data_IF_723936320978
#
_entry.id   IF_723936320978
#
_cell.length_a   1.000
_cell.length_b   1.000
_cell.length_c   1.000
_cell.angle_alpha   90.00
_cell.angle_beta   90.00
_cell.angle_gamma   90.00
#
_symmetry.space_group_name_H-M   'P 1'
#
loop_
_entity.id
_entity.type
_entity.pdbx_description
1 polymer ?
#
# COMPACT_ATOMS: atom_id res chain seq x y z
N UNK A 1 23.99 -17.47 -24.72
CA UNK A 1 23.80 -16.31 -24.49
C UNK A 1 23.90 -15.42 -25.17
N UNK A 2 22.86 -14.87 -25.73
CA UNK A 2 23.00 -14.02 -26.46
C UNK A 2 23.47 -12.49 -26.69
N UNK A 3 24.91 -12.31 -26.88
CA UNK A 3 25.28 -10.52 -27.06
C UNK A 3 24.92 -9.59 -26.59
N UNK A 4 25.15 -8.91 -25.88
CA UNK A 4 24.16 -7.26 -25.45
C UNK A 4 24.41 -7.05 -27.01
N UNK A 5 24.95 -7.01 -27.70
CA UNK A 5 24.74 -6.31 -29.08
C UNK A 5 24.28 -6.63 -30.29
N UNK A 6 24.20 -7.67 -29.72
CA UNK A 6 22.73 -8.78 -30.59
C UNK A 6 21.14 -8.00 -29.66
N UNK A 7 21.38 -7.67 -28.45
CA UNK A 7 20.01 -7.28 -28.01
C UNK A 7 19.99 -5.78 -28.30
N UNK A 8 20.52 -5.26 -28.10
CA UNK A 8 21.34 -3.64 -28.82
C UNK A 8 20.05 -3.64 -30.15
N UNK A 9 20.93 -4.10 -31.47
CA UNK A 9 20.29 -4.41 -32.76
C UNK A 9 18.81 -5.09 -32.80
N UNK A 10 18.50 -5.82 -32.25
CA UNK A 10 17.27 -6.71 -32.43
C UNK A 10 16.20 -5.39 -31.53
N UNK A 11 16.68 -4.92 -30.50
CA UNK A 11 15.13 -3.72 -30.10
C UNK A 11 15.51 -2.54 -30.92
N UNK A 12 16.76 -1.88 -31.72
CA UNK A 12 16.48 -0.94 -32.55
C UNK A 12 15.57 -1.38 -33.80
N UNK A 13 15.57 -2.49 -34.50
CA UNK A 13 15.15 -3.07 -35.50
C UNK A 13 13.30 -3.44 -34.97
N UNK A 14 13.06 -3.33 -33.63
CA UNK A 14 11.75 -3.37 -33.00
C UNK A 14 11.10 -2.31 -33.28
N UNK A 15 12.05 -1.44 -32.68
CA UNK A 15 11.54 -0.12 -32.42
C UNK A 15 10.97 0.67 -33.77
N UNK A 16 12.27 0.42 -34.38
CA UNK A 16 11.67 0.49 -36.22
C UNK A 16 10.48 0.74 -36.50
N UNK A 17 10.29 -1.14 -36.47
CA UNK A 17 8.85 -1.60 -36.88
C UNK A 17 7.56 -0.95 -36.42
N UNK A 18 7.72 -0.39 -35.16
CA UNK A 18 7.21 0.07 -34.10
C UNK A 18 6.41 1.79 -34.51
N UNK A 19 7.52 2.05 -35.30
CA UNK A 19 7.37 3.74 -35.59
C UNK A 19 6.57 3.90 -36.83
N UNK A 20 7.37 3.15 -37.67
CA UNK A 20 6.51 2.88 -38.89
C UNK A 20 5.04 1.94 -39.15
N UNK A 21 4.72 1.44 -38.03
CA UNK A 21 3.10 1.45 -37.58
C UNK A 21 2.43 2.41 -36.96
N UNK A 22 3.28 3.79 -36.51
CA UNK A 22 2.44 4.65 -35.74
C UNK A 22 2.43 4.45 -34.31
N UNK A 23 2.63 3.26 -33.56
CA UNK A 23 2.64 2.94 -32.85
C UNK A 23 4.43 3.76 -31.64
N UNK A 24 4.13 3.86 -30.02
CA UNK A 24 4.70 4.47 -29.52
C UNK A 24 6.44 3.80 -29.25
N UNK A 25 7.34 4.15 -29.36
CA UNK A 25 8.35 3.76 -29.53
C UNK A 25 8.75 3.19 -27.73
N UNK A 26 9.22 2.06 -27.98
CA UNK A 26 9.84 1.58 -26.56
C UNK A 26 10.65 2.29 -25.95
N UNK A 27 10.86 3.30 -25.21
CA UNK A 27 12.14 3.90 -24.07
C UNK A 27 12.57 2.53 -23.47
N UNK A 28 14.18 2.09 -23.75
CA UNK A 28 14.74 1.42 -23.08
C UNK A 28 14.62 1.84 -21.42
N UNK A 29 13.83 1.80 -20.58
CA UNK A 29 13.80 2.03 -19.41
C UNK A 29 14.22 1.66 -18.55
N UNK A 30 15.43 0.78 -19.16
CA UNK A 30 16.91 0.11 -18.07
C UNK A 30 17.81 0.92 -17.96
N UNK A 31 18.23 2.04 -18.68
CA UNK A 31 19.39 2.62 -17.98
C UNK A 31 18.50 3.62 -16.61
N UNK A 32 17.18 4.17 -17.09
CA UNK A 32 17.10 5.14 -16.16
C UNK A 32 16.99 4.61 -15.31
N UNK A 33 16.13 3.20 -14.82
CA UNK A 33 15.85 2.46 -13.52
C UNK A 33 17.48 1.76 -12.66
N UNK A 34 18.19 1.51 -13.94
CA UNK A 34 19.24 0.99 -12.80
C UNK A 34 20.32 2.49 -12.49
N UNK A 35 20.24 3.88 -12.96
CA UNK A 35 20.31 4.34 -12.45
C UNK A 35 19.79 5.23 -10.68
N UNK A 36 18.39 5.54 -11.17
CA UNK A 36 17.37 5.52 -9.86
C UNK A 36 17.61 4.34 -9.00
N UNK A 37 18.18 2.76 -9.04
CA UNK A 37 18.35 1.78 -8.06
C UNK A 37 19.58 2.35 -7.57
N UNK A 38 20.65 2.76 -8.41
CA UNK A 38 21.78 3.25 -7.80
C UNK A 38 21.99 4.04 -7.08
N UNK A 39 21.31 5.32 -6.83
CA UNK A 39 20.86 6.48 -6.20
C UNK A 39 20.39 5.83 -4.86
N UNK A 40 19.39 5.07 -5.03
CA UNK A 40 18.51 4.78 -3.63
C UNK A 40 19.78 3.67 -2.78
N UNK A 41 20.56 3.12 -3.83
CA UNK A 41 21.51 2.06 -3.24
C UNK A 41 22.65 3.11 -2.36
N UNK A 42 23.32 3.90 -2.60
CA UNK A 42 23.94 4.85 -2.20
C UNK A 42 23.78 5.26 -1.17
N UNK A 43 22.44 5.81 -1.16
CA UNK A 43 21.74 6.20 0.06
C UNK A 43 21.50 4.86 0.95
N UNK A 44 21.30 4.10 0.81
CA UNK A 44 21.02 3.05 1.64
C UNK A 44 22.67 2.46 2.08
N UNK A 45 23.43 2.29 1.50
CA UNK A 45 24.99 1.85 2.08
C UNK A 45 25.51 2.65 3.09
N UNK A 46 25.01 3.93 2.86
CA UNK A 46 25.96 5.27 3.64
C UNK A 46 24.21 4.96 5.14
N UNK A 47 23.60 4.48 4.94
CA UNK A 47 22.44 4.06 6.27
C UNK A 47 23.35 3.05 7.17
N UNK A 48 23.29 2.03 6.33
CA UNK A 48 23.71 0.42 6.60
C UNK A 48 24.81 0.93 7.59
N UNK A 49 25.75 1.25 6.71
CA UNK A 49 27.25 2.03 7.37
C UNK A 49 27.16 2.83 8.79
N UNK A 50 26.39 3.66 8.72
CA UNK A 50 25.96 4.36 10.12
C UNK A 50 25.25 3.72 11.17
N UNK A 51 24.11 2.61 10.65
CA UNK A 51 23.56 1.83 11.85
C UNK A 51 24.46 0.46 12.00
N UNK A 52 25.44 -0.27 11.35
CA UNK A 52 25.82 -1.22 11.52
C UNK A 52 27.36 -0.91 11.41
N UNK A 53 28.31 -0.01 12.10
CA UNK A 53 29.52 0.24 12.09
C UNK A 53 30.53 -0.91 11.97
N UNK A 54 30.38 -1.72 12.96
CA UNK A 54 31.34 -2.74 13.21
C UNK A 54 30.65 -4.05 12.16
N UNK A 55 29.79 -4.25 11.62
CA UNK A 55 29.64 -5.26 10.61
C UNK A 55 30.38 -4.60 9.36
N UNK A 56 30.32 -3.51 9.05
CA UNK A 56 31.42 -3.08 7.67
C UNK A 56 31.93 -2.70 8.16
N UNK A 57 32.92 -2.76 9.63
CA UNK A 57 34.57 -2.58 9.95
C UNK A 57 35.45 -4.08 8.91
N UNK A 58 34.43 -4.74 8.77
CA UNK A 58 35.20 -6.42 8.31
C UNK A 58 35.11 -6.09 6.76
N UNK A 59 34.41 -5.11 5.75
CA UNK A 59 34.47 -5.00 4.30
C UNK A 59 35.43 -3.51 4.25
N UNK A 60 36.97 -4.73 4.34
CA UNK A 60 38.54 -3.92 4.37
C UNK A 60 38.89 -3.94 2.57
N UNK A 61 38.28 -4.59 1.71
CA UNK A 61 38.93 -4.00 0.45
C UNK A 61 37.97 -3.47 -0.69
N UNK A 62 38.42 -2.83 -1.81
CA UNK A 62 37.37 -1.90 -2.46
C UNK A 62 36.98 -3.21 -3.06
N UNK A 63 37.21 -4.48 -4.03
CA UNK A 63 36.43 -5.48 -4.23
C UNK A 63 35.54 -5.89 -3.51
N UNK A 64 35.75 -6.66 -2.00
CA UNK A 64 34.84 -7.03 -1.40
C UNK A 64 33.85 -5.48 -1.25
N UNK A 65 33.87 -4.67 -0.94
CA UNK A 65 32.66 -3.57 -1.57
C UNK A 65 32.09 -3.95 -2.42
N UNK A 66 32.47 -4.04 -3.58
CA UNK A 66 32.00 -3.79 -5.23
C UNK A 66 31.33 -5.12 -5.11
N UNK A 67 31.67 -6.18 -4.50
CA UNK A 67 30.83 -7.86 -4.56
C UNK A 67 29.81 -7.52 -3.80
N UNK A 68 29.79 -7.03 -2.83
CA UNK A 68 28.68 -6.83 -1.90
C UNK A 68 27.66 -5.40 -2.31
N UNK A 69 27.93 -4.52 -3.27
CA UNK A 69 26.99 -4.04 -3.77
C UNK A 69 26.51 -4.88 -4.25
N UNK A 70 27.41 -5.54 -6.11
CA UNK A 70 26.78 -6.06 -6.84
C UNK A 70 25.40 -7.10 -6.05
N UNK A 71 25.70 -8.02 -5.24
CA UNK A 71 24.78 -8.81 -4.20
C UNK A 71 23.63 -8.56 -3.79
N UNK A 72 23.24 -6.91 -3.01
CA UNK A 72 22.78 -6.33 -2.82
C UNK A 72 21.70 -5.68 -3.92
N UNK A 73 22.30 -4.97 -5.32
CA UNK A 73 21.53 -5.03 -6.36
C UNK A 73 20.84 -5.58 -6.79
N UNK A 74 20.96 -6.71 -7.20
CA UNK A 74 20.69 -7.93 -7.72
C UNK A 74 19.45 -8.52 -6.59
N UNK A 75 19.60 -8.12 -5.67
CA UNK A 75 18.70 -9.07 -4.69
C UNK A 75 17.43 -7.98 -4.95
N UNK A 76 17.71 -7.00 -5.10
CA UNK A 76 16.79 -5.39 -5.07
C UNK A 76 15.63 -5.33 -6.54
N UNK A 77 16.83 -5.74 -7.71
CA UNK A 77 16.29 -5.94 -8.66
C UNK A 77 15.60 -6.96 -9.14
N UNK A 78 15.88 -8.33 -8.52
CA UNK A 78 15.53 -9.72 -8.60
C UNK A 78 13.88 -9.45 -7.99
N UNK A 79 13.86 -8.49 -6.62
CA UNK A 79 13.15 -8.50 -5.59
C UNK A 79 11.89 -7.64 -5.99
N UNK A 80 12.06 -6.26 -6.85
CA UNK A 80 11.54 -5.19 -7.58
C UNK A 80 11.71 -3.87 -6.26
N UNK A 81 12.44 -3.83 -5.54
CA UNK A 81 12.57 -3.04 -4.76
C UNK A 81 13.34 -1.91 -5.36
N UNK A 82 12.61 -0.70 -5.92
CA UNK A 82 12.89 0.54 -6.62
C UNK A 82 12.45 1.85 -5.90
N UNK A 83 12.08 1.87 -4.53
CA UNK A 83 11.14 2.81 -4.41
C UNK A 83 12.31 3.21 -3.00
N UNK A 84 12.63 4.53 -2.62
CA UNK A 84 13.37 4.93 -1.11
C UNK A 84 12.06 4.82 -0.20
N UNK A 85 10.87 4.52 -0.48
CA UNK A 85 10.10 4.36 0.62
C UNK A 85 10.14 3.15 1.46
N UNK A 86 9.99 1.95 -0.13
CA UNK A 86 10.24 0.61 0.15
C UNK A 86 11.85 0.65 1.28
N UNK A 87 12.82 0.91 0.99
CA UNK A 87 14.45 1.17 1.98
C UNK A 87 14.26 1.82 2.83
N UNK A 88 13.52 2.69 3.04
CA UNK A 88 13.68 3.09 4.63
C UNK A 88 12.55 2.34 5.10
N UNK A 89 11.52 1.96 4.56
CA UNK A 89 10.92 0.62 5.81
C UNK A 89 11.26 -0.14 6.18
N UNK A 90 12.92 -1.22 5.74
CA UNK A 90 13.60 -1.73 5.74
C UNK A 90 14.59 -1.40 6.72
N UNK A 91 14.89 0.49 6.56
CA UNK A 91 16.15 0.76 7.52
C UNK A 91 15.64 0.81 8.84
N UNK A 92 14.07 1.05 8.96
CA UNK A 92 13.18 0.88 10.08
C UNK A 92 13.04 -0.01 10.68
N UNK A 93 12.83 -1.13 10.13
CA UNK A 93 13.47 -2.75 10.56
C UNK A 93 14.53 -3.08 11.34
N UNK A 94 15.79 -3.03 10.29
CA UNK A 94 17.22 -3.07 10.39
C UNK A 94 17.53 -2.06 11.73
N UNK A 95 17.13 -0.56 12.20
CA UNK A 95 17.23 0.10 13.28
C UNK A 95 17.00 -0.57 14.39
N UNK A 96 15.82 -1.25 14.37
CA UNK A 96 14.77 -1.86 15.42
C UNK A 96 15.43 -3.02 16.08
N UNK A 97 16.44 -3.76 14.93
CA UNK A 97 16.83 -5.03 15.48
C UNK A 97 18.67 -4.64 16.68
N UNK A 98 18.01 -5.27 17.88
CA UNK A 98 19.44 -5.07 18.72
C UNK A 98 20.57 -6.22 18.42
N UNK A 99 20.41 -6.53 16.90
CA UNK A 99 21.51 -7.60 16.84
C UNK A 99 22.52 -6.64 16.02
N UNK A 100 23.63 -6.47 16.64
CA UNK A 100 24.72 -6.04 15.75
C UNK A 100 25.25 -6.27 14.44
N UNK A 101 24.68 -7.49 13.58
CA UNK A 101 25.03 -8.01 13.08
C UNK A 101 24.60 -7.21 11.57
N UNK A 102 24.68 -7.13 10.27
CA UNK A 102 24.30 -6.81 8.82
C UNK A 102 23.05 -8.17 8.65
N UNK A 103 22.19 -7.58 8.34
CA UNK A 103 20.96 -8.21 7.33
C UNK A 103 21.58 -9.14 6.45
N UNK A 104 21.02 -9.70 5.92
CA UNK A 104 21.19 -10.40 4.94
C UNK A 104 20.52 -9.69 3.67
N UNK A 105 20.46 -10.15 2.23
CA UNK A 105 19.77 -9.46 1.58
C UNK A 105 18.42 -9.51 1.50
N UNK A 106 18.16 -10.80 1.65
CA UNK A 106 16.84 -11.47 1.31
C UNK A 106 15.74 -10.87 2.58
N UNK A 107 16.65 -10.76 3.91
CA UNK A 107 15.93 -10.69 5.06
C UNK A 107 15.91 -8.85 5.07
N UNK A 108 16.43 -7.93 4.55
CA UNK A 108 16.25 -6.85 3.99
C UNK A 108 15.33 -6.79 3.35
N UNK A 109 15.23 -7.52 2.70
CA UNK A 109 14.18 -7.29 1.00
C UNK A 109 12.66 -7.68 1.72
N UNK A 110 12.58 -8.83 2.56
CA UNK A 110 11.55 -9.29 3.46
C UNK A 110 11.11 -7.98 4.22
N UNK A 111 11.79 -6.93 4.76
CA UNK A 111 11.70 -5.80 5.68
C UNK A 111 10.99 -4.55 4.57
N UNK A 112 11.58 -4.29 3.72
CA UNK A 112 11.45 -3.84 2.34
C UNK A 112 9.95 -4.03 1.96
N UNK A 113 9.50 -5.22 1.99
CA UNK A 113 8.19 -5.66 1.76
C UNK A 113 6.84 -5.85 2.07
N UNK A 114 7.43 -5.94 3.84
CA UNK A 114 6.73 -6.31 5.08
C UNK A 114 6.53 -4.57 5.49
N UNK A 115 7.64 -3.82 5.21
CA UNK A 115 7.42 -2.37 5.52
C UNK A 115 6.36 -1.75 5.69
N UNK A 116 5.18 -1.87 6.59
CA UNK A 116 4.27 -1.04 7.25
C UNK A 116 4.85 0.18 6.88
N UNK A 117 4.34 1.28 5.96
CA UNK A 117 4.26 2.52 5.36
C UNK A 117 4.10 3.78 6.85
N UNK A 118 3.78 4.86 6.70
CA UNK A 118 3.93 5.57 7.71
C UNK A 118 2.36 4.91 8.89
N UNK A 119 1.77 4.41 7.94
CA UNK A 119 0.31 3.68 8.37
C UNK A 119 0.38 2.98 9.56
N UNK A 120 1.37 2.45 9.46
CA UNK A 120 1.58 0.73 10.05
C UNK A 120 0.94 -0.16 9.30
N UNK A 121 0.40 -0.21 8.46
CA UNK A 121 -0.73 -1.15 7.57
C UNK A 121 -0.12 -1.61 6.32
N UNK A 122 -0.87 -2.84 6.14
CA UNK A 122 -0.36 -3.88 4.88
C UNK A 122 -1.77 -3.84 4.02
N UNK A 123 -1.09 -3.95 2.26
CA UNK A 123 -2.54 -4.50 1.55
C UNK A 123 -3.35 -5.99 2.12
N UNK A 124 -2.64 -6.77 2.37
CA UNK A 124 -3.21 -8.16 2.81
C UNK A 124 -4.26 -8.12 4.22
N UNK A 125 -3.82 -7.01 5.25
CA UNK A 125 -4.19 -6.43 6.22
C UNK A 125 -5.62 -5.79 5.76
N UNK A 126 -5.16 -4.52 4.88
CA UNK A 126 -6.82 -4.20 4.42
C UNK A 126 -7.58 -5.02 3.76
N UNK A 127 -7.17 -5.92 2.96
CA UNK A 127 -7.93 -6.51 2.20
C UNK A 127 -8.75 -7.87 3.42
N UNK A 128 -7.82 -8.54 4.22
CA UNK A 128 -8.58 -8.90 5.55
C UNK A 128 -9.89 -8.08 5.79
N UNK A 129 -9.87 -6.85 6.32
CA UNK A 129 -10.39 -6.01 6.86
C UNK A 129 -12.12 -5.19 6.05
N UNK A 130 -11.64 -5.28 4.51
CA UNK A 130 -12.12 -5.17 3.37
C UNK A 130 -13.60 -6.34 3.61
N UNK A 131 -12.78 -7.61 3.14
CA UNK A 131 -13.44 -8.59 3.08
C UNK A 131 -14.61 -9.21 4.12
N UNK A 132 -13.92 -8.84 5.62
CA UNK A 132 -15.14 -8.49 6.97
C UNK A 132 -16.04 -7.94 6.79
N UNK A 133 -15.64 -6.85 6.66
CA UNK A 133 -16.18 -5.48 6.29
C UNK A 133 -17.62 -5.87 5.63
N UNK A 134 -17.45 -6.37 4.34
CA UNK A 134 -18.37 -6.75 3.35
C UNK A 134 -19.49 -7.68 3.64
N UNK A 135 -18.82 -8.76 4.31
CA UNK A 135 -19.34 -9.80 4.98
C UNK A 135 -20.12 -9.61 6.07
N UNK A 136 -20.07 -8.17 6.71
CA UNK A 136 -20.93 -8.28 8.09
C UNK A 136 -21.54 -6.81 7.84
N UNK A 137 -21.61 -6.46 6.58
CA UNK A 137 -21.95 -4.89 6.42
C UNK A 137 -23.81 -4.78 6.77
N UNK A 138 -24.34 -6.09 6.71
CA UNK A 138 -25.77 -5.88 7.11
C UNK A 138 -25.73 -5.82 8.53
N UNK A 139 -24.96 -6.39 9.60
CA UNK A 139 -24.95 -5.60 11.20
C UNK A 139 -24.68 -4.58 11.49
N UNK A 140 -24.48 -3.68 10.64
CA UNK A 140 -24.20 -2.11 10.58
C UNK A 140 -25.04 -1.48 10.04
N UNK A 141 -25.86 -0.42 10.50
CA UNK A 141 -26.31 0.67 9.84
C UNK A 141 -25.91 1.43 8.62
N UNK A 142 -24.53 1.63 9.26
CA UNK A 142 -24.12 2.67 8.34
C UNK A 142 -22.61 1.70 8.53
N UNK A 143 -22.17 2.57 7.06
CA UNK A 143 -20.31 2.32 7.50
C UNK A 143 -19.60 2.68 8.93
N UNK A 144 -19.64 3.72 8.97
CA UNK A 144 -19.01 4.76 10.14
C UNK A 144 -19.51 3.88 10.99
N UNK A 145 -20.44 2.98 11.56
CA UNK A 145 -20.85 2.66 12.75
C UNK A 145 -19.75 1.03 13.12
N UNK A 146 -19.56 0.47 11.75
CA UNK A 146 -18.74 -0.60 12.02
C UNK A 146 -17.07 -0.06 12.46
N UNK A 147 -16.86 -1.31 13.50
CA UNK A 147 -15.76 -1.27 14.14
C UNK A 147 -14.46 -1.16 13.67
N UNK A 148 -13.93 -0.12 12.49
CA UNK A 148 -12.59 -0.08 11.71
C UNK A 148 -11.68 0.03 12.27
N UNK A 149 -10.42 -1.15 13.13
CA UNK A 149 -9.41 -0.93 13.27
C UNK A 149 -8.51 0.48 13.42
N UNK A 150 -8.75 0.94 12.28
CA UNK A 150 -7.98 2.32 12.33
C UNK A 150 -8.78 3.22 11.02
N UNK A 151 -8.78 4.55 11.43
CA UNK A 151 -9.61 5.58 10.74
C UNK A 151 -9.19 5.63 9.39
N UNK A 152 -8.29 4.93 8.75
CA UNK A 152 -7.81 5.04 7.50
C UNK A 152 -8.13 3.85 6.64
N UNK A 153 -8.63 2.61 7.95
CA UNK A 153 -9.25 1.59 6.43
C UNK A 153 -10.33 1.71 6.46
N UNK A 154 -11.41 2.88 7.03
CA UNK A 154 -12.47 2.64 6.80
C UNK A 154 -12.67 4.17 5.06
N UNK A 155 -11.70 4.71 5.10
CA UNK A 155 -11.45 5.66 3.85
C UNK A 155 -10.60 4.69 2.65
N UNK A 156 -9.69 4.13 3.10
CA UNK A 156 -9.52 3.07 2.07
C UNK A 156 -10.32 2.04 1.64
N UNK A 157 -11.12 1.24 2.66
CA UNK A 157 -12.10 -0.08 2.18
C UNK A 157 -12.96 0.93 1.59
N UNK A 158 -13.49 1.94 1.67
CA UNK A 158 -14.79 2.38 0.85
C UNK A 158 -14.44 2.94 -0.43
N UNK A 159 -13.27 3.67 -0.63
CA UNK A 159 -13.05 3.75 -1.57
C UNK A 159 -12.61 2.53 -2.71
N UNK A 160 -12.15 1.51 -2.51
CA UNK A 160 -11.57 0.48 -2.78
C UNK A 160 -13.02 -0.22 -3.43
N UNK A 161 -14.19 -0.19 -2.54
CA UNK A 161 -15.59 -0.49 -2.89
C UNK A 161 -15.86 -0.02 -3.99
N UNK A 162 -15.75 1.59 -4.09
CA UNK A 162 -16.14 2.15 -4.98
C UNK A 162 -15.53 2.01 -6.29
N UNK A 163 -14.42 2.05 -6.51
CA UNK A 163 -12.78 1.66 -7.68
C UNK A 163 -13.20 0.16 -8.15
N UNK A 164 -13.75 -1.00 -7.07
CA UNK A 164 -13.99 -2.28 -7.38
C UNK A 164 -15.40 -2.58 -8.33
N UNK A 165 -16.26 -1.68 -7.43
CA UNK A 165 -17.94 -1.87 -8.11
C UNK A 165 -17.64 -1.26 -9.87
N UNK A 166 -16.81 0.02 -9.84
CA UNK A 166 -16.89 0.69 -10.65
C UNK A 166 -16.13 0.04 -12.05
N UNK A 167 -15.32 -0.69 -11.93
CA UNK A 167 -14.12 -1.49 -12.66
C UNK A 167 -14.30 -2.74 -12.64
N UNK A 168 -15.04 -3.57 -11.86
CA UNK A 168 -14.92 -4.90 -11.71
C UNK A 168 -13.81 -5.46 -11.61
N UNK A 169 -13.12 -5.32 -10.35
CA UNK A 169 -11.70 -5.51 -10.25
C UNK A 169 -11.82 -6.66 -9.50
N UNK A 170 -10.49 -8.00 -10.58
CA UNK A 170 -10.11 -9.33 -9.65
C UNK A 170 -9.40 -9.20 -8.48
N UNK A 171 -9.30 -10.39 -8.02
CA UNK A 171 -8.35 -10.32 -6.69
C UNK A 171 -7.26 -9.77 -6.55
N UNK A 172 -6.36 -9.90 -7.63
CA UNK A 172 -5.33 -9.52 -7.62
C UNK A 172 -5.05 -7.98 -8.36
N UNK A 173 -5.74 -7.51 -9.19
CA UNK A 173 -6.32 -5.93 -8.99
C UNK A 173 -6.96 -5.56 -7.95
N UNK A 174 -7.51 -5.73 -7.48
CA UNK A 174 -7.93 -5.41 -6.06
C UNK A 174 -6.48 -5.16 -4.96
N UNK A 175 -6.05 -5.90 -5.09
CA UNK A 175 -4.89 -6.37 -4.13
C UNK A 175 -3.53 -4.76 -5.00
N UNK A 176 -3.42 -4.54 -6.03
CA UNK A 176 -2.78 -3.74 -6.39
C UNK A 176 -3.17 -2.64 -6.14
N UNK A 177 -4.74 -2.00 -5.92
CA UNK A 177 -5.04 -0.87 -5.70
C UNK A 177 -5.22 -0.86 -4.34
N UNK A 178 -5.22 -1.72 -3.66
CA UNK A 178 -4.93 -1.80 -2.37
C UNK A 178 -3.50 -1.21 -1.78
N UNK A 179 -2.43 -1.07 -2.36
CA UNK A 179 -1.06 -1.02 -2.06
C UNK A 179 -1.49 0.40 -2.83
N UNK A 180 -1.60 0.74 -3.78
CA UNK A 180 -1.72 2.42 -4.33
C UNK A 180 -2.99 3.11 -3.18
N UNK A 181 -3.81 2.88 -2.98
CA UNK A 181 -4.61 3.94 -2.09
C UNK A 181 -3.58 3.80 -0.71
N UNK A 182 -3.03 2.64 -0.38
CA UNK A 182 -2.03 3.04 0.99
C UNK A 182 -0.99 3.63 1.01
N UNK A 183 -0.10 3.92 -0.69
CA UNK A 183 0.66 4.59 -0.51
C UNK A 183 0.23 6.11 -0.23
N UNK A 184 -0.63 6.44 -1.29
CA UNK A 184 -1.62 7.92 -1.17
C UNK A 184 -2.01 8.37 0.14
N UNK A 185 -2.19 7.47 0.72
CA UNK A 185 -2.33 8.27 2.42
C UNK A 185 -1.02 7.68 3.08
N UNK A 186 -0.03 6.70 2.73
CA UNK A 186 0.98 7.24 3.14
C UNK A 186 1.77 8.75 3.53
N UNK A 187 1.59 8.80 1.80
CA UNK A 187 2.56 10.11 1.13
C UNK A 187 1.88 11.39 2.23
N UNK A 188 0.21 11.26 2.04
CA UNK A 188 -0.70 12.52 2.94
C UNK A 188 -0.01 12.30 4.10
N UNK A 189 0.31 11.30 4.83
CA UNK A 189 0.47 11.33 6.24
C UNK A 189 2.12 12.08 6.41
N UNK A 190 2.87 11.64 5.24
CA UNK A 190 4.26 12.14 5.57
C UNK A 190 3.92 13.35 5.40
N UNK A 191 3.51 13.95 4.63
CA UNK A 191 3.27 15.71 4.69
C UNK A 191 2.46 16.40 5.49
N UNK A 192 2.22 15.62 6.59
CA UNK A 192 1.56 16.31 7.86
C UNK A 192 0.33 16.02 8.03
N UNK A 193 -0.52 15.58 6.64
CA UNK A 193 -1.51 15.76 6.72
C UNK A 193 -2.25 14.95 7.26
N UNK A 194 -2.81 15.27 8.89
CA UNK A 194 -3.58 13.82 9.39
C UNK A 194 -4.49 12.97 8.67
N UNK A 195 -5.14 11.85 9.16
CA UNK A 195 -5.76 10.86 8.44
C UNK A 195 -7.32 11.69 9.25
N UNK A 196 -8.77 12.30 8.58
CA UNK A 196 -9.60 12.28 8.96
C UNK A 196 -10.42 11.05 9.91
N UNK A 197 -10.97 11.79 11.19
CA UNK A 197 -11.36 10.43 12.25
C UNK A 197 -12.84 10.47 11.32
N UNK A 198 -13.47 8.96 11.37
CA UNK A 198 -14.62 8.91 10.81
C UNK A 198 -15.64 9.42 11.73
N UNK A 199 -16.79 10.20 11.08
CA UNK A 199 -17.57 10.47 11.77
C UNK A 199 -18.75 9.97 11.68
N UNK A 200 -19.57 9.66 12.88
CA UNK A 200 -20.99 9.30 13.38
C UNK A 200 -22.02 10.33 12.77
N UNK A 201 -22.79 10.32 12.19
CA UNK A 201 -24.11 10.50 11.55
C UNK A 201 -24.57 10.60 13.03
N UNK A 202 -24.81 12.07 13.63
CA UNK A 202 -25.65 11.78 14.79
C UNK A 202 -27.25 11.56 14.70
N UNK A 203 -28.07 10.74 15.23
CA UNK A 203 -29.26 10.46 14.72
C UNK A 203 -30.27 11.87 14.53
N UNK A 204 -30.75 12.26 13.60
CA UNK A 204 -32.09 12.98 13.41
C UNK A 204 -32.66 13.13 14.60
N UNK A 205 -33.09 14.22 15.50
CA UNK A 205 -33.93 14.69 16.21
C UNK A 205 -34.76 13.78 15.99
N UNK A 206 -35.55 13.42 16.91
CA UNK A 206 -36.83 12.81 16.62
C UNK A 206 -37.85 13.72 16.42
N UNK A 207 -38.45 14.19 15.20
CA UNK A 207 -39.57 14.74 14.73
C UNK A 207 -40.40 14.26 15.61
N UNK A 208 -41.55 14.98 16.19
CA UNK A 208 -42.62 14.97 16.66
C UNK A 208 -43.67 14.50 15.88
N UNK A 209 -43.28 13.71 14.82
CA UNK A 209 -44.70 13.54 13.96
C UNK A 209 -45.74 12.54 14.83
N UNK A 210 -46.50 13.37 14.94
CA UNK A 210 -47.85 12.84 15.62
C UNK A 210 -48.64 11.71 15.58
N UNK A 211 -49.26 11.34 16.15
CA UNK A 211 -50.10 10.00 16.11
C UNK A 211 -50.22 9.89 14.77
N UNK A 212 -49.60 8.66 14.71
CA UNK A 212 -49.70 7.64 13.04
C UNK A 212 -50.73 7.52 13.34
N UNK A 213 -51.43 7.39 11.82
CA UNK A 213 -53.10 7.05 11.74
C UNK A 213 -52.98 5.51 12.14
N UNK A 214 -52.63 4.45 12.26
CA UNK A 214 -52.62 3.45 12.40
C UNK A 214 -53.02 3.07 14.59
N UNK A 215 -51.96 4.65 15.19
CA UNK A 215 -52.15 5.24 16.61
C UNK A 215 -53.67 4.99 16.40
N UNK A 216 -53.93 6.09 15.90
CA UNK A 216 -55.32 7.07 16.08
C UNK A 216 -56.59 5.75 15.83
N UNK A 217 -56.32 4.95 15.12
CA UNK A 217 -57.44 3.95 14.75
C UNK A 217 -57.24 2.98 16.10
N UNK A 218 -56.15 2.62 16.65
CA UNK A 218 -55.75 2.08 17.77
C UNK A 218 -56.31 2.55 18.60
N UNK A 219 -56.77 4.09 19.01
CA UNK A 219 -57.26 4.47 20.20
C UNK A 219 -58.60 4.63 19.80
N UNK A 220 -59.15 4.83 18.65
CA UNK A 220 -60.81 4.87 18.55
C UNK A 220 -61.04 3.61 18.95
N UNK A 221 -60.48 2.51 18.41
CA UNK A 221 -60.60 1.08 18.84
C UNK A 221 -60.62 0.81 20.32
N UNK A 222 -59.74 1.00 21.19
CA UNK A 222 -59.70 0.90 22.55
C UNK A 222 -60.65 1.82 22.99
N UNK A 223 -61.20 3.29 22.65
CA UNK A 223 -62.50 3.80 22.93
C UNK A 223 -63.65 3.36 22.91
N UNK A 224 -64.20 2.42 21.53
CA UNK A 224 -65.05 1.82 21.26
C UNK A 224 -64.95 0.15 22.34
N UNK A 225 -64.14 -0.39 22.47
CA UNK A 225 -64.09 -1.31 23.36
C UNK A 225 -64.25 -1.04 24.96
N UNK A 226 -64.32 0.18 25.77
CA UNK A 226 -64.59 0.31 26.93
C UNK A 226 -63.16 0.17 27.80
N UNK A 227 -62.19 -0.01 26.64
CA UNK A 227 -60.68 -0.06 27.62
C UNK A 227 -59.98 1.01 27.99
N UNK A 228 -60.35 2.16 27.73
CA UNK A 228 -59.70 3.38 28.17
C UNK A 228 -60.40 4.39 29.25
#
# INVERSE_FOLDING_TARGET
MKSIAEQMVNLDRENMKRVANGLAEIQDDAPQQAEQVAEIFNTLFGQLRAAFPAAMANLRTQEELNEFRRQWLLSFRENGITTMAQVNAGMRAARKQEKPFLPSPGQFVAWCRDGKGALGITAAEVLKEFWHWRRTVFRYPTSEQYPWTQAVMYHICLELRRRSNDRQLTEPELLAEAKKLIQYWDDRVTEGKPVPPVRKALSAPAQDSGPTPAEILKAEYLRRKGMV
#
